data_IF_586005883453
#
_entry.id   IF_586005883453
#
_cell.length_a   1.000
_cell.length_b   1.000
_cell.length_c   1.000
_cell.angle_alpha   90.00
_cell.angle_beta   90.00
_cell.angle_gamma   90.00
#
_symmetry.space_group_name_H-M   'P 1'
#
loop_
_entity.id
_entity.type
_entity.pdbx_description
1 polymer ?
#
# COMPACT_ATOMS: atom_id res chain seq x y z
N UNK A 1 -6.07 -16.66 0.36
CA UNK A 1 -3.99 -16.72 0.45
C UNK A 1 -3.59 -15.99 -0.80
N UNK A 2 -3.03 -15.41 -0.26
CA UNK A 2 -1.96 -14.09 -1.51
C UNK A 2 -1.21 -15.28 -2.18
N UNK A 3 -1.02 -15.50 -3.69
CA UNK A 3 -0.10 -16.28 -4.45
C UNK A 3 0.55 -14.86 -5.43
N UNK A 4 2.04 -15.32 -5.90
CA UNK A 4 2.25 -14.83 -7.07
C UNK A 4 1.45 -14.39 -8.05
N UNK A 5 0.26 -15.39 -8.66
CA UNK A 5 -0.39 -15.40 -9.73
C UNK A 5 -1.42 -13.83 -9.41
N UNK A 6 -2.08 -14.43 -7.94
CA UNK A 6 -2.40 -12.91 -7.48
C UNK A 6 -2.35 -12.13 -7.28
N UNK A 7 -0.97 -11.83 -6.87
CA UNK A 7 -0.02 -10.16 -6.92
C UNK A 7 -0.28 -9.83 -7.98
N UNK A 8 0.25 -10.62 -9.43
CA UNK A 8 0.50 -10.46 -10.55
C UNK A 8 -0.90 -9.81 -11.36
N UNK A 9 -2.28 -9.84 -11.25
CA UNK A 9 -2.95 -9.28 -11.26
C UNK A 9 -3.16 -8.03 -11.29
N UNK A 10 -2.86 -7.93 -9.81
CA UNK A 10 -2.82 -6.47 -8.80
C UNK A 10 -1.67 -5.51 -9.33
N UNK A 11 -0.37 -6.23 -9.35
CA UNK A 11 0.66 -5.84 -10.45
C UNK A 11 0.28 -5.16 -12.08
N UNK A 12 -0.64 -6.11 -12.37
CA UNK A 12 -1.54 -5.84 -14.20
C UNK A 12 -2.42 -4.65 -13.30
N UNK A 13 -3.13 -3.93 -12.79
CA UNK A 13 -4.07 -3.01 -12.50
C UNK A 13 -3.51 -1.66 -11.92
N UNK A 14 -1.89 -1.84 -11.03
CA UNK A 14 -1.27 -0.81 -10.73
C UNK A 14 -0.51 -0.13 -12.19
N UNK A 15 0.03 -0.99 -13.04
CA UNK A 15 -0.07 -0.43 -14.10
C UNK A 15 -0.57 0.44 -14.92
N UNK A 16 -2.19 -0.26 -15.24
CA UNK A 16 -3.13 -0.10 -16.28
C UNK A 16 -3.64 1.38 -15.15
N UNK A 17 -3.96 1.33 -14.23
CA UNK A 17 -4.57 2.62 -13.25
C UNK A 17 -3.42 2.81 -12.07
N UNK A 18 -2.42 3.62 -12.30
CA UNK A 18 -1.58 3.87 -11.63
C UNK A 18 -2.19 4.66 -10.13
N UNK A 19 -1.65 5.04 -9.01
CA UNK A 19 -1.94 5.82 -7.54
C UNK A 19 -2.23 6.97 -7.91
N UNK A 20 -1.34 7.60 -8.73
CA UNK A 20 -0.97 9.16 -8.60
C UNK A 20 -2.24 9.65 -9.49
N UNK A 21 -2.85 10.71 -8.94
CA UNK A 21 -3.75 11.44 -9.53
C UNK A 21 -2.92 12.91 -10.29
N UNK A 22 -3.17 13.39 -11.37
CA UNK A 22 -2.43 14.16 -12.43
C UNK A 22 -2.45 15.71 -11.43
N UNK A 23 -2.10 16.35 -12.13
CA UNK A 23 -2.03 18.10 -11.76
C UNK A 23 -3.46 18.74 -11.62
N UNK A 24 -4.55 17.71 -11.86
CA UNK A 24 -5.83 18.49 -12.33
C UNK A 24 -6.88 17.23 -11.01
N UNK A 25 -6.04 16.72 -10.39
CA UNK A 25 -6.96 15.31 -9.58
C UNK A 25 -7.78 14.57 -10.20
N UNK A 26 -7.36 14.24 -11.18
CA UNK A 26 -8.07 13.23 -12.33
C UNK A 26 -6.78 12.05 -11.66
N UNK A 27 -7.88 10.92 -12.01
CA UNK A 27 -7.31 9.38 -12.42
C UNK A 27 -6.94 9.07 -13.82
N UNK A 28 -5.55 8.59 -14.07
CA UNK A 28 -5.08 7.85 -15.47
C UNK A 28 -5.94 7.00 -15.66
N UNK A 29 -6.61 6.16 -16.89
CA UNK A 29 -6.36 4.71 -16.90
C UNK A 29 -5.76 4.55 -18.31
N UNK A 30 -4.42 3.80 -18.46
CA UNK A 30 -4.06 3.38 -19.69
C UNK A 30 -4.45 2.17 -20.10
N UNK A 31 -4.72 2.52 -21.47
CA UNK A 31 -5.47 0.97 -22.32
C UNK A 31 -6.80 1.01 -22.09
N UNK A 32 -7.29 0.16 -22.80
CA UNK A 32 -8.65 -0.18 -23.42
C UNK A 32 -9.80 -0.90 -22.61
N UNK A 33 -8.57 -2.10 -21.94
CA UNK A 33 -9.03 -3.56 -20.92
C UNK A 33 -10.11 -2.72 -19.99
N UNK A 34 -9.42 -1.86 -18.74
CA UNK A 34 -10.04 -1.69 -18.01
C UNK A 34 -11.46 -0.24 -18.51
N UNK A 35 -11.20 0.41 -20.08
CA UNK A 35 -11.87 1.22 -19.79
C UNK A 35 -13.59 0.23 -20.37
N UNK A 36 -13.33 -0.72 -20.91
CA UNK A 36 -14.48 -1.63 -21.15
C UNK A 36 -15.61 -1.89 -20.10
N UNK A 37 -15.08 -1.85 -18.49
CA UNK A 37 -16.17 -1.47 -17.52
C UNK A 37 -16.37 -0.22 -16.93
N UNK A 38 -16.13 0.60 -17.79
CA UNK A 38 -16.90 2.10 -17.47
C UNK A 38 -18.28 2.20 -17.33
N UNK A 39 -19.06 2.83 -16.24
CA UNK A 39 -20.48 2.51 -16.06
C UNK A 39 -20.73 3.74 -17.82
N UNK A 40 -21.74 2.53 -18.47
CA UNK A 40 -22.47 2.88 -19.34
C UNK A 40 -21.37 3.73 -20.72
N UNK A 41 -20.12 2.91 -20.68
CA UNK A 41 -19.09 3.63 -21.52
C UNK A 41 -18.44 4.89 -21.31
N UNK A 42 -18.99 5.36 -19.83
CA UNK A 42 -18.27 6.56 -19.61
C UNK A 42 -17.65 6.61 -18.67
N UNK A 43 -16.26 7.07 -18.90
CA UNK A 43 -14.89 7.29 -17.58
C UNK A 43 -14.52 8.15 -17.38
N UNK A 44 -15.43 9.31 -17.31
CA UNK A 44 -15.31 11.10 -17.58
C UNK A 44 -15.05 11.21 -15.79
N UNK A 45 -15.56 10.67 -15.00
CA UNK A 45 -15.11 10.96 -13.61
C UNK A 45 -14.32 10.36 -12.65
N UNK A 46 -13.67 10.30 -11.80
CA UNK A 46 -12.62 9.52 -10.77
C UNK A 46 -13.54 8.17 -10.64
N UNK A 47 -14.98 8.65 -9.89
CA UNK A 47 -15.49 7.51 -9.27
C UNK A 47 -16.38 6.24 -10.46
N UNK A 48 -16.37 6.72 -11.88
CA UNK A 48 -16.28 5.61 -13.10
C UNK A 48 -15.34 4.85 -13.25
N UNK A 49 -13.93 5.47 -13.60
CA UNK A 49 -12.39 5.27 -13.28
C UNK A 49 -12.48 3.75 -12.16
N UNK A 50 -12.58 4.46 -11.23
CA UNK A 50 -12.46 3.54 -9.39
C UNK A 50 -13.55 2.37 -9.92
N UNK A 51 -14.68 2.52 -10.21
CA UNK A 51 -15.71 1.51 -10.72
C UNK A 51 -15.06 0.46 -11.64
N UNK A 52 -15.00 1.58 -12.83
CA UNK A 52 -14.14 0.48 -13.64
C UNK A 52 -13.16 -0.61 -13.27
N UNK A 53 -12.01 0.02 -12.67
CA UNK A 53 -10.77 -0.88 -12.25
C UNK A 53 -11.40 -1.64 -11.02
N UNK A 54 -12.58 -1.35 -10.52
CA UNK A 54 -12.74 -2.44 -9.19
C UNK A 54 -13.68 -3.44 -10.15
N UNK A 55 -14.43 -3.31 -11.06
CA UNK A 55 -15.32 -4.61 -11.48
C UNK A 55 -14.11 -5.39 -12.97
N UNK A 56 -12.85 -4.53 -12.88
CA UNK A 56 -12.47 -5.50 -13.67
C UNK A 56 -11.55 -6.26 -12.49
N UNK A 57 -11.46 -6.08 -11.71
CA UNK A 57 -10.63 -6.47 -10.70
C UNK A 57 -11.22 -7.85 -10.37
N UNK A 58 -12.79 -8.04 -9.96
CA UNK A 58 -14.32 -8.95 -9.67
C UNK A 58 -13.77 -10.24 -11.13
N UNK A 59 -13.88 -9.02 -12.05
CA UNK A 59 -13.68 -10.04 -13.58
C UNK A 59 -12.77 -10.87 -13.35
N UNK A 60 -11.54 -10.41 -13.29
CA UNK A 60 -10.31 -11.25 -13.23
C UNK A 60 -9.91 -12.29 -12.30
N UNK A 61 -10.58 -12.24 -10.93
CA UNK A 61 -10.52 -13.36 -10.25
C UNK A 61 -11.23 -14.46 -10.18
N UNK A 62 -12.98 -13.80 -10.54
CA UNK A 62 -14.37 -14.15 -10.28
C UNK A 62 -15.12 -14.29 -11.84
N UNK A 63 -14.42 -13.84 -12.70
CA UNK A 63 -15.47 -13.24 -14.01
C UNK A 63 -15.51 -14.73 -14.64
N UNK A 64 -15.47 -16.02 -14.27
CA UNK A 64 -15.71 -17.20 -15.17
C UNK A 64 -15.10 -18.51 -14.13
N UNK A 65 -15.67 -19.48 -14.21
CA UNK A 65 -15.05 -20.63 -13.58
C UNK A 65 -13.85 -21.44 -13.41
N UNK A 66 -13.62 -20.73 -14.57
CA UNK A 66 -11.67 -20.71 -14.61
C UNK A 66 -11.12 -19.73 -13.63
N UNK A 67 -11.29 -18.53 -14.05
CA UNK A 67 -10.77 -17.61 -13.22
C UNK A 67 -11.23 -17.70 -11.86
N UNK A 68 -11.94 -18.03 -11.28
CA UNK A 68 -12.57 -18.64 -10.08
C UNK A 68 -11.67 -19.22 -9.32
N UNK A 69 -11.35 -20.41 -9.90
CA UNK A 69 -10.66 -22.00 -9.94
C UNK A 69 -9.24 -21.18 -9.76
N UNK A 70 -8.38 -20.77 -11.15
CA UNK A 70 -7.16 -20.53 -11.29
C UNK A 70 -6.16 -19.05 -10.61
N UNK A 71 -7.22 -18.13 -10.13
CA UNK A 71 -6.12 -17.09 -10.00
C UNK A 71 -7.14 -16.65 -8.46
N UNK A 72 -8.09 -17.17 -8.09
CA UNK A 72 -8.73 -16.89 -6.29
C UNK A 72 -8.78 -18.05 -6.08
N UNK A 73 -8.68 -19.11 -6.54
CA UNK A 73 -8.78 -20.70 -5.83
C UNK A 73 -9.51 -20.81 -4.71
N UNK A 74 -11.12 -19.64 -5.03
CA UNK A 74 -12.34 -20.15 -4.39
C UNK A 74 -11.77 -19.08 -3.17
N UNK A 75 -10.77 -18.35 -3.06
CA UNK A 75 -10.31 -17.74 -1.92
C UNK A 75 -11.35 -16.00 -1.63
N UNK A 76 -11.97 -16.12 -1.15
CA UNK A 76 -12.76 -14.66 -0.92
C UNK A 76 -11.88 -13.82 0.03
N UNK A 77 -10.92 -13.82 0.31
CA UNK A 77 -10.06 -13.17 1.33
C UNK A 77 -9.39 -12.21 -0.17
N UNK A 78 -9.58 -12.54 -1.10
CA UNK A 78 -8.91 -11.63 -2.90
C UNK A 78 -9.91 -10.50 -2.11
N UNK A 79 -11.36 -11.01 -2.13
CA UNK A 79 -12.42 -9.50 -2.19
C UNK A 79 -11.90 -8.37 -0.98
N UNK A 80 -11.38 -8.89 0.49
CA UNK A 80 -10.60 -7.87 1.06
C UNK A 80 -9.39 -7.15 -0.01
N UNK A 81 -8.64 -7.76 -0.87
CA UNK A 81 -7.39 -6.89 -1.27
C UNK A 81 -8.20 -6.31 -2.45
N UNK A 82 -8.98 -6.03 -3.07
CA UNK A 82 -10.16 -5.67 -3.66
C UNK A 82 -10.35 -4.41 -3.01
N UNK A 83 -11.23 -4.78 -1.75
CA UNK A 83 -11.70 -3.37 -1.00
C UNK A 83 -10.60 -2.55 -0.91
N UNK A 84 -9.44 -2.97 -0.41
CA UNK A 84 -8.23 -2.35 0.03
C UNK A 84 -7.79 -1.44 -0.98
N UNK A 85 -7.89 -2.19 -2.08
CA UNK A 85 -7.30 -1.30 -3.69
C UNK A 85 -8.26 -0.21 -3.85
N UNK A 86 -9.53 -0.21 -3.47
CA UNK A 86 -10.95 0.66 -3.91
C UNK A 86 -10.90 1.66 -2.71
N UNK A 87 -10.52 1.12 -1.68
CA UNK A 87 -10.51 2.22 -0.58
C UNK A 87 -9.10 2.85 -1.00
N UNK A 88 -8.23 2.66 -1.23
CA UNK A 88 -7.12 3.49 -1.31
C UNK A 88 -7.16 4.40 -2.55
N UNK A 89 -8.08 3.97 -3.87
CA UNK A 89 -8.13 4.93 -4.93
C UNK A 89 -9.11 6.11 -4.31
N UNK A 90 -10.23 5.55 -3.41
CA UNK A 90 -11.36 6.58 -2.74
C UNK A 90 -10.81 7.58 -1.98
N UNK A 91 -9.87 7.45 -0.89
CA UNK A 91 -9.07 7.97 0.15
C UNK A 91 -8.05 9.43 -0.84
N UNK A 92 -7.35 8.72 -2.15
CA UNK A 92 -6.65 9.67 -2.72
C UNK A 92 -7.63 10.60 -3.30
N UNK A 93 -8.49 10.59 -3.70
CA UNK A 93 -9.45 11.92 -4.37
C UNK A 93 -9.22 13.47 -2.95
N UNK A 94 -8.93 14.33 -3.54
CA UNK A 94 -9.45 15.15 -2.73
C UNK A 94 -10.54 15.32 -2.31
N UNK A 95 -11.88 15.22 -3.00
CA UNK A 95 -13.15 15.25 -2.39
C UNK A 95 -13.76 14.12 -2.27
N UNK A 96 -13.35 13.44 -1.87
CA UNK A 96 -14.28 12.16 -0.96
C UNK A 96 -15.42 12.39 -0.70
N UNK A 97 -16.96 12.04 -0.52
CA UNK A 97 -17.54 12.26 0.02
C UNK A 97 -18.40 11.11 0.15
N UNK A 98 -17.38 9.89 0.78
CA UNK A 98 -17.43 9.12 1.36
C UNK A 98 -16.89 8.81 2.88
N UNK A 99 -17.92 8.73 3.56
CA UNK A 99 -16.77 8.20 5.04
C UNK A 99 -16.20 6.85 4.81
N UNK A 100 -17.36 5.47 4.58
CA UNK A 100 -16.74 4.60 4.72
C UNK A 100 -17.15 3.99 3.43
N UNK A 101 -16.89 2.56 2.97
CA UNK A 101 -16.98 1.97 1.62
C UNK A 101 -18.10 1.25 1.65
N UNK A 102 -19.08 1.14 2.61
CA UNK A 102 -20.51 1.26 2.46
C UNK A 102 -21.32 1.78 1.93
N UNK A 103 -20.79 2.87 2.17
CA UNK A 103 -21.59 4.30 1.25
C UNK A 103 -21.40 4.34 -0.08
N UNK A 104 -19.86 3.77 -0.95
CA UNK A 104 -19.93 4.03 -2.00
C UNK A 104 -20.44 2.52 -2.56
N UNK A 105 -20.47 1.31 -1.87
CA UNK A 105 -21.28 0.26 -1.93
C UNK A 105 -22.74 0.14 -2.09
N UNK A 106 -23.46 0.85 -1.37
CA UNK A 106 -24.79 1.38 -1.64
C UNK A 106 -25.22 2.16 -2.74
N UNK A 107 -24.57 3.42 -3.28
CA UNK A 107 -24.71 4.25 -4.10
C UNK A 107 -24.12 3.86 -5.64
N UNK A 108 -23.00 3.00 -5.53
CA UNK A 108 -22.01 2.83 -6.90
C UNK A 108 -22.18 1.16 -7.37
N UNK A 109 -22.38 0.08 -6.43
CA UNK A 109 -22.32 -1.20 -6.23
C UNK A 109 -23.20 -2.20 -6.81
N UNK A 110 -24.07 -1.34 -5.18
CA UNK A 110 -25.38 -2.61 -4.94
C UNK A 110 -26.65 -2.74 -6.00
N UNK A 111 -26.28 -1.61 -6.83
CA UNK A 111 -27.56 -1.21 -7.54
C UNK A 111 -27.25 -1.14 -9.47
N UNK A 112 -25.96 -1.44 -9.66
CA UNK A 112 -25.10 -2.06 -10.78
C UNK A 112 -25.05 -3.08 -11.03
N UNK A 113 -25.60 -3.09 -12.66
CA UNK A 113 -26.28 -4.46 -13.22
C UNK A 113 -25.30 -5.36 -13.25
N UNK A 114 -23.69 -4.89 -13.92
CA UNK A 114 -22.51 -5.29 -13.85
C UNK A 114 -21.95 -6.29 -12.46
N UNK A 115 -22.20 -5.82 -11.79
CA UNK A 115 -22.40 -6.88 -10.36
C UNK A 115 -23.11 -7.72 -9.90
N UNK A 116 -23.96 -7.85 -10.73
CA UNK A 116 -25.36 -8.81 -10.52
C UNK A 116 -25.18 -9.96 -11.52
N UNK A 117 -24.46 -9.55 -12.82
CA UNK A 117 -23.85 -10.87 -13.25
C UNK A 117 -23.81 -12.37 -12.87
N UNK A 118 -24.14 -13.26 -13.51
CA UNK A 118 -24.01 -14.90 -12.69
C UNK A 118 -22.64 -14.84 -13.18
N UNK A 119 -22.12 -15.90 -12.41
CA UNK A 119 -20.85 -15.74 -12.55
C UNK A 119 -20.67 -17.62 -12.89
N UNK A 120 -20.53 -17.31 -13.98
CA UNK A 120 -20.14 -19.21 -14.81
C UNK A 120 -20.06 -20.30 -13.96
N UNK A 121 -20.14 -21.40 -13.72
CA UNK A 121 -20.47 -22.69 -13.18
C UNK A 121 -20.19 -22.55 -11.64
N UNK A 122 -20.12 -21.65 -11.21
CA UNK A 122 -19.64 -21.77 -9.69
C UNK A 122 -21.21 -21.90 -9.09
N UNK A 123 -21.66 -22.72 -7.99
CA UNK A 123 -22.95 -23.04 -6.92
C UNK A 123 -22.93 -22.35 -6.22
N UNK A 124 -22.16 -22.11 -5.42
CA UNK A 124 -21.56 -21.34 -4.46
C UNK A 124 -21.90 -19.88 -4.04
N UNK A 125 -21.90 -19.27 -5.31
CA UNK A 125 -22.05 -17.17 -4.83
C UNK A 125 -22.60 -17.71 -6.44
N UNK A 126 -23.68 -16.37 -6.75
CA UNK A 126 -24.19 -16.22 -7.93
C UNK A 126 -23.75 -15.00 -8.54
N UNK A 127 -23.17 -14.29 -8.02
CA UNK A 127 -22.33 -12.89 -8.66
C UNK A 127 -21.40 -12.14 -7.75
N UNK A 128 -21.29 -11.21 -8.07
CA UNK A 128 -20.04 -10.35 -7.71
C UNK A 128 -20.52 -9.60 -5.75
N UNK A 129 -21.79 -9.11 -6.04
CA UNK A 129 -22.71 -8.41 -4.94
C UNK A 129 -22.52 -9.93 -3.81
N UNK A 130 -22.67 -11.21 -3.94
CA UNK A 130 -22.82 -12.19 -3.21
C UNK A 130 -21.31 -12.38 -2.29
N UNK A 131 -20.30 -12.25 -3.45
CA UNK A 131 -18.89 -12.34 -2.81
C UNK A 131 -18.48 -11.04 -2.02
N UNK A 132 -18.77 -10.15 -2.48
CA UNK A 132 -18.70 -9.16 -1.31
C UNK A 132 -19.62 -8.84 0.17
N UNK A 133 -21.07 -9.44 -0.22
CA UNK A 133 -21.70 -9.67 0.97
C UNK A 133 -21.38 -10.81 2.32
N UNK A 134 -20.34 -11.75 1.86
CA UNK A 134 -19.36 -12.76 2.06
C UNK A 134 -18.82 -11.80 3.52
N UNK A 135 -17.78 -10.35 3.03
CA UNK A 135 -17.04 -9.46 3.68
C UNK A 135 -17.95 -8.31 3.99
N UNK A 136 -19.56 -8.70 4.19
CA UNK A 136 -20.13 -7.29 4.80
C UNK A 136 -19.49 -6.18 6.02
N UNK A 137 -18.86 -6.81 6.93
CA UNK A 137 -18.55 -6.40 8.43
C UNK A 137 -17.22 -5.53 7.72
N UNK A 138 -16.46 -5.66 6.62
CA UNK A 138 -15.13 -5.31 6.25
C UNK A 138 -15.61 -3.90 5.58
N UNK A 139 -16.34 -3.44 5.07
CA UNK A 139 -17.10 -2.30 4.07
C UNK A 139 -17.40 -1.65 4.84
N UNK A 140 -17.58 -1.34 5.97
CA UNK A 140 -18.12 -0.85 7.06
C UNK A 140 -16.78 0.01 7.73
N UNK A 141 -15.41 -0.25 8.18
CA UNK A 141 -14.75 0.45 8.50
C UNK A 141 -14.55 1.55 7.12
N UNK A 142 -13.99 2.68 8.16
CA UNK A 142 -13.51 4.09 7.61
C UNK A 142 -13.25 4.03 6.56
N UNK A 143 -13.13 4.56 5.54
CA UNK A 143 -11.83 4.71 4.33
C UNK A 143 -10.57 5.13 4.88
N UNK A 144 -10.39 6.06 5.52
CA UNK A 144 -9.00 6.26 5.91
C UNK A 144 -8.40 4.82 6.86
N UNK A 145 -8.74 4.95 7.83
CA UNK A 145 -8.34 3.15 8.41
C UNK A 145 -8.62 1.85 7.58
N UNK A 146 -9.29 1.61 6.38
CA UNK A 146 -9.18 0.73 5.45
C UNK A 146 -7.71 1.13 4.64
N UNK A 147 -7.59 2.12 4.00
CA UNK A 147 -6.47 2.93 2.93
C UNK A 147 -5.48 2.70 3.43
N UNK A 148 -4.82 2.76 5.07
CA UNK A 148 -3.59 2.54 6.02
C UNK A 148 -3.46 1.07 5.53
N UNK A 149 -4.21 -0.39 5.35
CA UNK A 149 -3.73 -1.41 4.86
C UNK A 149 -2.85 -1.74 3.20
N UNK A 150 -3.09 -0.47 2.51
CA UNK A 150 -3.14 -0.60 1.00
C UNK A 150 -1.00 -0.49 1.04
N UNK A 151 -0.32 0.05 1.81
CA UNK A 151 1.11 -0.15 1.18
C UNK A 151 1.67 -1.43 2.22
N UNK A 152 0.93 -2.16 2.71
CA UNK A 152 1.62 -3.22 3.13
C UNK A 152 1.07 -4.63 2.28
N UNK A 153 -0.18 -4.20 1.68
CA UNK A 153 -0.74 -5.19 1.01
C UNK A 153 -0.13 -5.22 -0.25
N UNK A 154 0.74 -4.37 -0.54
CA UNK A 154 1.30 -3.79 -2.09
C UNK A 154 2.80 -4.37 -1.85
N UNK A 155 3.31 -4.29 -1.08
CA UNK A 155 4.61 -4.71 -0.45
C UNK A 155 5.01 -6.42 0.20
N UNK A 156 3.50 -6.63 0.57
CA UNK A 156 3.09 -8.06 0.54
C UNK A 156 3.24 -8.55 -0.85
N UNK A 157 2.35 -8.07 -1.48
CA UNK A 157 2.53 -8.70 -2.75
C UNK A 157 3.98 -8.49 -3.79
N UNK A 158 4.09 -7.45 -3.53
CA UNK A 158 6.13 -7.24 -4.17
C UNK A 158 6.89 -8.94 -3.98
N UNK A 159 6.46 -8.99 -2.65
CA UNK A 159 7.23 -10.49 -2.25
C UNK A 159 6.91 -11.60 -2.84
N UNK A 160 5.42 -11.73 -3.18
CA UNK A 160 5.10 -12.61 -3.08
C UNK A 160 5.62 -13.12 -4.58
N UNK A 161 5.44 -11.69 -5.80
CA UNK A 161 6.16 -11.65 -7.17
C UNK A 161 7.54 -11.91 -7.32
N UNK A 162 8.33 -11.39 -6.68
CA UNK A 162 9.73 -11.46 -6.34
C UNK A 162 10.26 -13.02 -6.45
N UNK A 163 10.05 -13.82 -4.88
CA UNK A 163 9.57 -14.96 -4.90
C UNK A 163 9.80 -15.92 -6.31
N UNK A 164 8.44 -15.80 -6.70
CA UNK A 164 8.47 -16.30 -7.54
C UNK A 164 8.97 -16.11 -8.96
N UNK A 165 10.08 -14.99 -9.10
CA UNK A 165 10.58 -14.69 -9.92
C UNK A 165 11.88 -14.78 -9.62
N UNK A 166 12.56 -14.87 -8.84
CA UNK A 166 14.06 -14.95 -8.31
C UNK A 166 14.39 -15.42 -7.24
N UNK A 167 13.20 -16.19 -6.39
CA UNK A 167 13.80 -17.26 -5.41
C UNK A 167 13.85 -15.57 -3.85
N UNK A 168 14.82 -15.89 -2.74
CA UNK A 168 15.02 -15.18 -1.90
C UNK A 168 16.02 -14.15 -2.17
N UNK A 169 16.04 -13.25 -2.85
CA UNK A 169 16.77 -11.97 -3.29
C UNK A 169 17.43 -10.99 -1.98
N UNK A 170 18.50 -10.02 -2.19
CA UNK A 170 18.44 -9.12 -1.46
C UNK A 170 16.77 -8.22 -1.30
N UNK A 171 16.45 -7.93 -2.38
CA UNK A 171 15.42 -7.06 -2.53
C UNK A 171 14.05 -7.86 -1.78
N UNK A 172 13.74 -8.67 -1.98
CA UNK A 172 12.98 -9.45 -1.20
C UNK A 172 13.44 -9.47 0.08
N UNK A 173 14.65 -9.54 0.94
CA UNK A 173 14.67 -9.50 2.15
C UNK A 173 14.76 -8.22 2.59
N UNK A 174 14.96 -7.03 1.35
CA UNK A 174 14.31 -5.32 1.83
C UNK A 174 12.59 -5.18 1.89
N UNK A 175 12.00 -5.94 0.87
CA UNK A 175 10.58 -5.51 1.55
C UNK A 175 10.09 -6.45 2.72
N UNK A 176 10.59 -7.50 2.94
CA UNK A 176 10.36 -8.37 4.24
C UNK A 176 10.84 -7.49 5.59
N UNK A 177 11.62 -6.38 5.25
CA UNK A 177 11.46 -5.23 6.53
C UNK A 177 10.69 -4.12 6.46
N UNK A 178 10.33 -3.87 4.84
CA UNK A 178 9.67 -2.75 4.94
C UNK A 178 8.12 -3.44 5.52
N UNK A 179 7.88 -4.43 5.07
CA UNK A 179 6.61 -5.37 5.61
C UNK A 179 6.35 -5.13 7.23
N UNK A 180 7.30 -5.76 7.52
CA UNK A 180 7.19 -5.66 9.13
C UNK A 180 6.91 -4.28 9.88
N UNK A 181 7.99 -3.20 8.87
CA UNK A 181 7.71 -1.56 9.61
C UNK A 181 6.47 -1.06 9.25
N UNK A 182 5.83 -1.69 8.47
CA UNK A 182 3.96 -1.41 8.09
C UNK A 182 2.87 -1.75 8.86
N UNK A 183 3.50 -2.97 9.30
CA UNK A 183 2.32 -4.16 9.62
C UNK A 183 2.24 -3.58 11.07
N UNK A 184 3.77 -2.84 11.72
CA UNK A 184 3.66 -2.16 13.32
C UNK A 184 2.92 -1.52 13.22
N UNK A 185 2.86 -0.31 12.14
CA UNK A 185 2.18 0.85 12.24
C UNK A 185 0.68 0.75 12.07
N UNK A 186 0.00 -0.68 11.68
CA UNK A 186 -0.62 -0.88 11.51
C UNK A 186 -1.81 -1.41 12.85
N UNK A 187 -0.26 -2.18 13.15
CA UNK A 187 -1.04 -2.81 15.10
C UNK A 187 -0.68 -1.81 15.63
N UNK A 188 -0.32 -0.31 15.54
CA UNK A 188 -0.31 0.44 16.55
C UNK A 188 -1.67 1.73 16.36
N UNK A 189 -2.52 0.84 15.54
CA UNK A 189 -3.88 1.57 15.08
C UNK A 189 -4.70 1.33 16.51
N UNK A 190 -5.52 2.30 16.40
CA UNK A 190 -6.08 2.74 18.15
C UNK A 190 -7.52 1.78 18.00
N UNK A 191 -8.07 1.54 16.59
CA UNK A 191 -8.94 0.03 16.10
C UNK A 191 -8.18 -1.17 16.28
N UNK A 192 -7.38 -1.43 16.79
CA UNK A 192 -6.70 -2.89 16.91
C UNK A 192 -6.94 -3.19 18.28
N UNK A 193 -7.86 -1.75 19.84
CA UNK A 193 -8.00 -2.52 20.76
C UNK A 193 -8.70 -3.42 20.77
N UNK A 194 -9.47 -3.67 20.08
CA UNK A 194 -11.39 -4.21 19.63
C UNK A 194 -10.80 -5.45 19.23
N UNK A 195 -11.12 -6.74 19.86
CA UNK A 195 -10.43 -7.88 19.42
C UNK A 195 -10.69 -8.19 18.08
N UNK A 196 -12.17 -8.56 18.18
CA UNK A 196 -13.27 -8.94 17.13
C UNK A 196 -13.76 -7.47 16.27
N UNK A 197 -12.47 -6.47 15.71
CA UNK A 197 -12.56 -5.47 15.00
C UNK A 197 -12.67 -5.92 13.38
N UNK A 198 -13.34 -5.54 12.46
CA UNK A 198 -13.26 -5.70 11.02
C UNK A 198 -11.66 -5.47 10.91
N UNK A 199 -11.06 -4.04 11.38
CA UNK A 199 -10.10 -3.96 11.56
C UNK A 199 -8.93 -5.00 11.65
N UNK A 200 -8.58 -5.61 12.55
CA UNK A 200 -8.17 -7.04 13.39
C UNK A 200 -8.84 -8.24 12.24
N UNK A 201 -9.64 -8.16 11.99
CA UNK A 201 -9.54 -9.20 11.01
C UNK A 201 -8.66 -9.14 9.21
N UNK A 202 -8.98 -8.11 9.26
CA UNK A 202 -7.42 -7.22 7.71
C UNK A 202 -6.54 -7.58 8.00
N UNK A 203 -5.71 -7.08 9.30
CA UNK A 203 -4.66 -7.22 9.85
C UNK A 203 -4.30 -8.46 9.95
N UNK A 204 -5.17 -9.81 10.50
CA UNK A 204 -4.68 -11.18 10.32
C UNK A 204 -5.24 -11.68 9.60
N UNK A 205 -5.10 -11.47 8.40
CA UNK A 205 -5.91 -11.50 6.90
C UNK A 205 -3.99 -11.43 6.55
N UNK A 206 -3.50 -10.25 6.32
CA UNK A 206 -2.22 -10.26 5.81
C UNK A 206 -1.01 -10.54 7.17
N UNK A 207 -1.36 -10.88 8.15
CA UNK A 207 0.14 -11.66 9.17
C UNK A 207 0.21 -13.35 8.66
N UNK A 208 -1.47 -13.61 8.16
CA UNK A 208 -1.48 -15.19 7.83
C UNK A 208 -1.09 -15.07 6.70
N UNK A 209 -1.60 -14.59 5.38
CA UNK A 209 -0.51 -14.62 4.69
C UNK A 209 0.96 -14.30 3.97
N UNK A 210 1.89 -13.61 4.84
CA UNK A 210 2.86 -13.47 5.61
C UNK A 210 3.25 -14.54 5.90
N UNK A 211 2.72 -15.13 6.77
CA UNK A 211 3.42 -16.49 7.08
C UNK A 211 3.44 -17.58 6.41
N UNK A 212 2.24 -17.69 5.22
CA UNK A 212 2.41 -18.73 4.63
C UNK A 212 3.45 -18.52 3.27
N UNK A 213 3.93 -17.05 3.01
CA UNK A 213 4.92 -17.02 2.07
C UNK A 213 6.30 -17.34 2.40
N UNK A 214 6.48 -17.26 4.27
CA UNK A 214 7.42 -18.03 4.98
C UNK A 214 7.56 -19.61 4.81
N UNK A 215 6.61 -20.06 4.83
CA UNK A 215 6.45 -21.71 4.79
C UNK A 215 6.55 -22.28 3.33
N UNK A 216 6.50 -21.25 2.55
CA UNK A 216 7.20 -21.66 0.94
C UNK A 216 8.33 -22.29 1.17
N UNK A 217 8.96 -23.29 0.40
CA UNK A 217 10.45 -23.83 0.34
C UNK A 217 10.79 -23.20 -1.32
N UNK A 218 12.14 -22.94 -1.05
CA UNK A 218 13.30 -22.52 -1.96
C UNK A 218 14.40 -23.83 -1.96
N UNK A 219 14.56 -24.18 -2.47
CA UNK A 219 16.01 -25.61 -2.80
C UNK A 219 15.47 -26.17 -1.44
N UNK A 220 14.26 -26.61 -1.71
CA UNK A 220 14.44 -27.25 0.38
C UNK A 220 13.37 -27.17 1.51
N UNK A 221 14.72 -25.36 1.50
CA UNK A 221 14.69 -25.11 2.72
C UNK A 221 13.28 -23.52 2.92
N UNK A 222 12.55 -24.09 3.79
CA UNK A 222 11.56 -22.59 4.27
C UNK A 222 12.22 -21.14 3.52
N UNK A 223 11.17 -20.36 3.75
CA UNK A 223 12.00 -19.03 3.66
C UNK A 223 12.46 -18.36 5.31
N UNK A 224 13.35 -17.94 5.27
CA UNK A 224 13.53 -17.69 6.45
C UNK A 224 12.97 -15.81 6.48
N UNK A 225 11.89 -15.07 6.94
CA UNK A 225 10.88 -14.03 7.39
C UNK A 225 11.61 -13.51 8.66
N UNK A 226 11.37 -12.02 8.54
CA UNK A 226 11.87 -11.34 9.83
C UNK A 226 10.37 -11.46 10.97
N UNK A 227 10.11 -11.46 12.14
CA UNK A 227 8.97 -11.89 12.73
C UNK A 227 8.47 -10.32 13.02
N UNK A 228 6.99 -10.96 13.02
CA UNK A 228 5.79 -9.90 12.87
C UNK A 228 5.90 -9.49 14.18
N UNK A 229 5.84 -8.28 14.47
CA UNK A 229 5.64 -7.90 15.84
C UNK A 229 3.84 -8.05 16.71
N UNK A 230 4.06 -8.40 17.81
CA UNK A 230 2.71 -8.82 18.49
C UNK A 230 2.18 -7.84 19.26
N UNK A 231 2.78 -6.59 19.47
CA UNK A 231 2.65 -5.88 20.52
C UNK A 231 3.08 -4.78 19.82
N UNK A 232 1.86 -3.48 20.70
CA UNK A 232 2.14 -2.16 20.35
C UNK A 232 3.13 -1.46 20.69
N UNK A 233 3.82 -0.76 19.79
CA UNK A 233 5.18 0.17 20.42
C UNK A 233 4.64 1.22 21.51
N UNK A 234 5.12 1.18 22.49
CA UNK A 234 4.90 2.50 23.33
C UNK A 234 4.72 3.72 22.69
N UNK A 235 3.74 4.85 23.00
CA UNK A 235 4.16 5.81 22.12
C UNK A 235 5.44 6.83 23.43
N UNK A 236 6.61 6.84 22.80
CA UNK A 236 7.21 8.05 23.41
C UNK A 236 6.58 9.28 23.36
N UNK A 237 5.80 9.31 24.20
CA UNK A 237 5.44 10.46 24.75
C UNK A 237 6.70 11.99 25.21
N UNK A 238 6.75 12.30 24.07
CA UNK A 238 7.29 13.77 24.20
C UNK A 238 6.98 14.64 25.40
N UNK A 239 7.27 14.60 26.35
CA UNK A 239 6.95 15.88 27.55
C UNK A 239 7.22 16.86 26.87
N UNK A 240 6.80 17.70 25.84
CA UNK A 240 7.33 19.21 25.37
C UNK A 240 7.25 20.07 27.08
N UNK A 241 8.20 20.33 28.04
CA UNK A 241 8.50 21.47 28.91
C UNK A 241 7.20 22.16 28.59
N UNK A 242 5.86 22.64 29.36
CA UNK A 242 5.34 23.68 28.81
C UNK A 242 5.66 24.83 30.27
N UNK A 243 6.69 25.05 30.42
CA UNK A 243 7.32 26.44 31.23
C UNK A 243 5.94 27.28 30.89
N UNK A 244 5.14 27.49 32.19
CA UNK A 244 3.90 28.02 32.67
C UNK A 244 3.48 28.76 33.45
N UNK A 245 4.08 28.85 34.99
CA UNK A 245 3.89 30.37 35.30
C UNK A 245 2.92 29.60 37.01
N UNK A 246 4.22 29.92 38.38
CA UNK A 246 3.63 30.28 39.44
C UNK A 246 1.70 30.52 40.22
N UNK A 247 1.28 29.61 41.41
CA UNK A 247 1.36 30.49 42.69
C UNK A 247 1.44 29.59 43.86
N UNK A 248 2.36 29.43 44.58
CA UNK A 248 2.59 29.50 46.41
C UNK A 248 1.37 29.43 47.01
N UNK A 249 2.04 28.57 47.91
CA UNK A 249 1.99 28.07 49.08
C UNK A 249 2.23 26.72 50.07
N UNK A 250 3.42 27.24 50.93
CA UNK A 250 3.75 26.88 51.91
C UNK A 250 3.09 24.93 52.45
N UNK A 251 3.67 24.73 53.25
CA UNK A 251 4.65 24.69 54.33
C UNK A 251 5.76 23.55 55.21
N UNK A 252 7.02 23.59 55.57
CA UNK A 252 7.45 22.78 56.47
C UNK A 252 8.54 21.89 56.28
N UNK A 253 9.52 22.24 56.65
CA UNK A 253 10.71 21.99 57.46
C UNK A 253 10.99 20.53 57.31
N UNK A 254 12.34 20.59 57.24
CA UNK A 254 14.02 20.32 57.75
C UNK A 254 14.44 19.65 57.01
N UNK A 255 16.17 20.19 56.69
CA UNK A 255 17.39 19.86 57.22
C UNK A 255 17.92 18.54 56.81
N UNK A 256 19.49 18.58 56.22
CA UNK A 256 20.49 18.68 56.39
C UNK A 256 21.37 18.23 55.46
N UNK A 257 22.38 19.59 55.11
CA UNK A 257 23.82 19.83 54.84
C UNK A 257 24.74 18.46 53.93
N UNK A 258 25.48 19.30 53.08
CA UNK A 258 26.48 19.31 53.06
C UNK A 258 27.20 19.58 51.86
N UNK A 259 27.74 21.01 51.48
CA UNK A 259 29.24 21.47 51.04
C UNK A 259 29.66 20.68 49.68
N UNK A 260 29.65 21.29 48.91
CA UNK A 260 30.90 21.90 48.06
C UNK A 260 31.94 21.61 46.96
N UNK A 261 31.58 21.63 45.92
CA UNK A 261 32.65 22.34 45.22
C UNK A 261 32.44 23.28 43.73
N UNK A 262 33.14 24.30 43.38
CA UNK A 262 32.40 25.21 42.06
C UNK A 262 34.06 24.69 41.43
N UNK A 263 33.85 24.58 39.82
CA UNK A 263 35.02 24.44 39.21
C UNK A 263 33.76 25.03 37.68
N UNK A 264 34.77 26.41 37.44
CA UNK A 264 34.06 27.34 36.23
C UNK A 264 34.79 26.24 35.08
N UNK A 265 34.10 26.03 33.81
CA UNK A 265 34.97 26.26 32.49
C UNK A 265 33.93 26.49 31.66
N UNK A 266 34.41 27.91 30.98
CA UNK A 266 33.64 27.93 29.46
C UNK A 266 33.69 27.29 28.38
N UNK A 267 31.97 27.20 27.76
CA UNK A 267 31.50 26.74 26.92
C UNK A 267 31.48 27.96 25.63
N UNK A 268 32.10 28.15 24.73
CA UNK A 268 32.20 29.06 23.80
C UNK A 268 31.44 28.00 22.84
N UNK A 269 30.04 28.87 22.09
CA UNK A 269 28.98 28.29 21.10
C UNK A 269 29.81 28.48 19.73
N UNK A 270 29.44 27.62 19.09
CA UNK A 270 29.96 27.51 17.63
C UNK A 270 28.92 28.52 16.96
N UNK A 271 29.33 29.28 15.95
CA UNK A 271 28.54 30.88 14.86
C UNK A 271 27.98 29.46 14.00
N UNK A 272 27.05 30.12 13.25
CA UNK A 272 26.45 29.98 12.54
C UNK A 272 26.57 29.42 11.23
N UNK A 273 27.66 30.02 10.49
CA UNK A 273 28.37 29.46 8.97
C UNK A 273 28.97 28.34 8.94
N UNK A 274 28.62 27.20 10.12
CA UNK A 274 29.67 25.82 9.91
C UNK A 274 28.12 24.72 9.31
N UNK A 275 27.18 25.02 9.58
CA UNK A 275 25.86 24.13 9.31
C UNK A 275 25.78 24.08 8.32
N UNK A 276 25.72 25.13 7.28
CA UNK A 276 25.12 25.09 6.03
C UNK A 276 26.16 24.13 5.17
N UNK A 277 27.44 23.78 5.38
CA UNK A 277 28.04 23.24 4.69
C UNK A 277 27.92 21.41 4.43
N UNK A 278 28.03 20.91 5.49
CA UNK A 278 27.71 19.56 5.06
C UNK A 278 26.07 19.30 5.04
N UNK A 279 25.21 19.78 5.19
CA UNK A 279 23.94 19.61 4.48
C UNK A 279 24.08 19.63 3.12
N UNK A 280 24.83 20.78 2.28
CA UNK A 280 24.77 20.83 0.94
C UNK A 280 25.72 19.94 0.26
N UNK A 281 26.68 19.22 0.56
CA UNK A 281 27.23 18.26 -0.43
C UNK A 281 26.33 16.66 -0.44
N UNK A 282 25.68 16.12 0.25
CA UNK A 282 24.63 15.20 -0.18
C UNK A 282 23.72 15.67 -0.96
N UNK A 283 23.13 16.97 -0.83
CA UNK A 283 21.81 17.10 -1.66
C UNK A 283 22.46 17.22 -3.12
N UNK A 284 23.79 17.57 -3.07
CA UNK A 284 24.14 18.03 -4.92
C UNK A 284 24.43 16.57 -5.21
N UNK A 285 24.96 15.44 -4.61
CA UNK A 285 25.07 14.06 -4.91
C UNK A 285 23.96 13.23 -5.11
N UNK A 286 23.13 13.56 -4.63
CA UNK A 286 21.26 12.82 -4.91
C UNK A 286 20.92 13.65 -6.00
N UNK A 287 21.01 14.77 -6.08
CA UNK A 287 20.83 15.75 -7.59
C UNK A 287 21.35 15.09 -9.06
N UNK A 288 22.77 14.72 -8.16
CA UNK A 288 23.63 14.59 -9.93
C UNK A 288 23.25 12.98 -9.92
N UNK A 289 23.13 12.05 -9.33
CA UNK A 289 22.52 10.98 -9.43
C UNK A 289 20.97 10.66 -10.13
N UNK A 290 19.98 11.38 -9.95
CA UNK A 290 19.07 11.98 -10.62
C UNK A 290 19.35 12.18 -11.85
N UNK A 291 20.26 12.84 -12.11
CA UNK A 291 20.06 13.63 -13.60
C UNK A 291 21.19 12.50 -14.34
N UNK A 292 21.78 11.41 -13.72
CA UNK A 292 22.58 10.49 -14.41
C UNK A 292 21.69 9.49 -14.80
N UNK A 293 20.48 9.36 -13.57
CA UNK A 293 19.74 8.16 -14.09
C UNK A 293 18.76 8.67 -15.47
N UNK A 294 18.47 9.87 -15.46
CA UNK A 294 17.79 10.28 -16.63
C UNK A 294 18.58 10.09 -17.69
N UNK A 295 19.52 10.90 -17.94
CA UNK A 295 20.63 10.48 -18.90
C UNK A 295 20.34 9.63 -19.62
N UNK A 296 20.70 8.60 -18.59
CA UNK A 296 20.92 6.71 -19.08
C UNK A 296 19.69 6.23 -19.76
N UNK A 297 18.20 7.02 -18.88
CA UNK A 297 17.19 6.55 -19.27
C UNK A 297 17.15 7.07 -20.92
N UNK A 298 17.12 8.00 -20.99
CA UNK A 298 17.01 8.58 -22.71
C UNK A 298 17.93 8.46 -23.47
N UNK A 299 19.11 7.88 -23.06
CA UNK A 299 19.80 7.18 -23.86
C UNK A 299 19.86 5.63 -24.87
N UNK A 300 19.40 4.99 -23.58
CA UNK A 300 18.59 3.59 -23.75
C UNK A 300 17.29 3.72 -24.62
N UNK A 301 16.54 4.49 -24.60
CA UNK A 301 15.26 4.89 -25.55
C UNK A 301 15.80 5.18 -26.83
N UNK A 302 16.77 5.78 -26.96
CA UNK A 302 17.68 6.74 -28.28
C UNK A 302 18.25 5.28 -29.26
N UNK A 303 18.96 4.07 -28.51
CA UNK A 303 19.50 3.39 -29.10
C UNK A 303 18.25 1.97 -29.19
N UNK A 304 17.43 2.29 -28.73
CA UNK A 304 16.26 1.12 -29.44
C UNK A 304 15.33 1.43 -30.33
N UNK A 305 15.01 2.87 -30.46
CA UNK A 305 14.38 3.76 -31.25
C UNK A 305 15.18 3.69 -33.26
N UNK A 306 16.67 3.55 -32.70
CA UNK A 306 17.59 3.24 -33.78
C UNK A 306 17.71 1.71 -34.24
N UNK A 307 17.32 1.06 -33.51
CA UNK A 307 17.42 -0.45 -33.84
C UNK A 307 16.36 -1.07 -34.52
N UNK A 308 15.15 -0.74 -34.35
CA UNK A 308 14.04 -1.16 -34.52
C UNK A 308 13.67 -0.45 -36.21
N UNK A 309 14.45 0.79 -36.45
CA UNK A 309 14.49 1.44 -37.83
C UNK A 309 15.19 0.70 -38.95
N UNK A 310 16.34 0.20 -38.19
CA UNK A 310 16.87 -0.76 -38.85
C UNK A 310 16.55 -1.58 -39.56
N UNK A 311 15.83 -2.66 -38.91
CA UNK A 311 15.33 -3.63 -39.05
C UNK A 311 14.33 -3.66 -39.66
N UNK A 312 13.46 -2.16 -39.30
CA UNK A 312 12.32 -2.36 -40.80
C UNK A 312 12.54 -2.17 -41.98
N UNK A 313 13.75 -1.38 -42.44
CA UNK A 313 14.35 -1.20 -43.37
C UNK A 313 14.81 -2.17 -44.39
N UNK A 314 15.25 -3.31 -43.88
CA UNK A 314 15.92 -4.40 -43.92
C UNK A 314 14.79 -5.26 -44.19
N UNK A 315 13.66 -5.16 -44.05
CA UNK A 315 12.63 -5.67 -44.34
C UNK A 315 11.55 -5.29 -45.39
N UNK A 316 11.68 -4.29 -45.42
CA UNK A 316 11.49 -3.35 -46.91
C UNK A 316 12.33 -3.64 -47.98
N UNK A 317 13.74 -4.14 -48.00
CA UNK A 317 14.53 -4.14 -49.44
C UNK A 317 14.45 -6.20 -49.59
N UNK A 318 13.97 -6.59 -48.89
CA UNK A 318 13.19 -7.88 -49.76
C UNK A 318 11.56 -8.42 -50.19
#
# INVERSE_FOLDING_TARGET
MLTSRVCGEFESIWKLFPDDLNASGEYYISGGTIKNYCPKSNCDSNINKIHAGCLWLFNQFYGSSYNFSSNANGNMNIVVYIMIWLTHKLNKMLNTQFSNLNEFYSKHIQNTDEYKNHIDNVTEYKNYIDLINQKKKIIDIDIKDMSKFYDAFKILCNMYINVGKQGVSKTFLEYANEFVDEYQKLLNNNNTDREDSSYNQILSTLSNDYSVLGRNKIDGKPIELPSLPTEKTAEKVEISDFKGTKTVSMSGTQESNSKAKISNSDSTLPSPSQVNKLILIPIIFVATLILLGIAYKYLLFGFRKRSQKQYLREKLKK
#
